data_IF_145450473415
#
_entry.id   IF_145450473415
#
_cell.length_a   1.000
_cell.length_b   1.000
_cell.length_c   1.000
_cell.angle_alpha   90.00
_cell.angle_beta   90.00
_cell.angle_gamma   90.00
#
_symmetry.space_group_name_H-M   'P 1'
#
loop_
_entity.id
_entity.type
_entity.pdbx_description
1 polymer ?
#
# COMPACT_ATOMS: atom_id res chain seq x y z
N UNK A 1 41.35 -70.23 27.23
CA UNK A 1 40.73 -71.06 26.62
C UNK A 1 39.20 -71.05 26.73
N UNK A 2 38.41 -70.55 26.18
CA UNK A 2 36.76 -70.69 25.90
C UNK A 2 36.38 -68.99 24.81
N UNK A 3 36.35 -69.46 23.63
CA UNK A 3 35.80 -68.52 22.44
C UNK A 3 34.06 -68.97 22.88
N UNK A 4 33.58 -67.50 22.62
CA UNK A 4 32.11 -68.06 22.13
C UNK A 4 32.13 -66.00 21.25
N UNK A 5 30.98 -66.03 20.78
CA UNK A 5 31.32 -65.60 18.94
C UNK A 5 29.96 -64.31 19.03
N UNK A 6 30.37 -63.16 18.86
CA UNK A 6 29.38 -62.76 17.76
C UNK A 6 27.96 -62.91 17.94
N UNK A 7 27.09 -60.72 18.42
CA UNK A 7 26.06 -61.20 17.54
C UNK A 7 25.78 -59.38 17.16
N UNK A 8 26.40 -58.90 15.43
CA UNK A 8 26.08 -57.67 15.39
C UNK A 8 24.27 -57.82 14.86
N UNK A 9 23.75 -56.47 15.70
CA UNK A 9 22.55 -56.14 15.42
C UNK A 9 22.32 -54.65 14.99
N UNK A 10 22.08 -54.47 13.72
CA UNK A 10 22.70 -53.00 13.26
C UNK A 10 21.20 -52.40 13.58
N UNK A 11 21.23 -51.06 14.08
CA UNK A 11 19.96 -50.61 13.44
C UNK A 11 20.18 -48.81 12.46
N UNK A 12 19.77 -49.33 11.64
CA UNK A 12 19.63 -48.31 10.35
C UNK A 12 18.84 -47.28 10.82
N UNK A 13 19.38 -45.86 11.59
CA UNK A 13 18.33 -44.86 11.51
C UNK A 13 18.03 -44.54 10.09
N UNK A 14 17.04 -44.30 9.82
CA UNK A 14 16.77 -43.42 8.68
C UNK A 14 16.15 -41.95 9.05
N UNK A 15 17.27 -40.70 9.01
CA UNK A 15 16.52 -39.54 9.11
C UNK A 15 15.77 -39.18 8.05
N UNK A 16 14.13 -39.11 8.02
CA UNK A 16 13.56 -37.89 7.25
C UNK A 16 14.17 -36.84 7.70
N UNK A 17 14.79 -36.26 6.64
CA UNK A 17 14.91 -34.82 6.12
C UNK A 17 13.10 -33.93 6.56
N UNK A 18 12.60 -33.61 7.13
CA UNK A 18 11.79 -32.44 6.67
C UNK A 18 12.03 -31.58 5.85
N UNK A 19 11.15 -31.24 4.51
CA UNK A 19 11.23 -30.20 3.80
C UNK A 19 11.41 -28.60 4.90
N UNK A 20 12.09 -27.96 4.21
CA UNK A 20 11.83 -26.25 5.08
C UNK A 20 10.42 -26.25 3.88
N UNK A 21 9.48 -26.08 4.93
CA UNK A 21 8.43 -24.83 4.69
C UNK A 21 9.28 -23.59 4.33
N UNK A 22 9.20 -23.07 3.20
CA UNK A 22 9.65 -21.54 2.62
C UNK A 22 8.13 -20.89 3.46
N UNK A 23 8.56 -20.66 4.49
CA UNK A 23 8.21 -19.54 5.47
C UNK A 23 7.70 -18.53 4.95
N UNK A 24 6.95 -17.69 4.03
CA UNK A 24 6.76 -16.17 3.26
C UNK A 24 7.20 -14.98 3.86
N UNK A 25 8.89 -14.50 3.48
CA UNK A 25 9.55 -13.80 4.02
C UNK A 25 8.52 -12.64 3.86
N UNK A 26 8.81 -12.11 5.46
CA UNK A 26 7.92 -10.70 6.15
C UNK A 26 8.43 -9.98 4.88
N UNK A 27 7.76 -9.06 4.06
CA UNK A 27 8.00 -7.86 3.33
C UNK A 27 8.75 -7.16 4.47
N UNK A 28 9.95 -6.63 3.85
CA UNK A 28 10.71 -5.70 4.78
C UNK A 28 10.54 -4.63 4.79
N UNK A 29 9.33 -4.08 4.46
CA UNK A 29 8.52 -2.73 4.77
C UNK A 29 7.68 -2.47 5.67
N UNK A 30 7.47 -3.36 6.42
CA UNK A 30 5.89 -3.36 7.27
C UNK A 30 6.61 -3.47 9.14
N UNK A 31 7.40 -3.13 9.40
CA UNK A 31 7.55 -2.45 10.85
C UNK A 31 7.93 -1.12 10.99
N UNK A 32 6.85 -0.07 11.03
CA UNK A 32 6.80 1.22 11.81
C UNK A 32 6.41 0.95 13.21
N UNK A 33 6.65 1.01 14.15
CA UNK A 33 5.48 1.43 15.79
C UNK A 33 5.31 2.43 15.19
N UNK A 34 3.82 2.37 15.08
CA UNK A 34 2.59 3.66 14.90
C UNK A 34 1.39 2.83 14.52
N UNK A 35 0.38 2.53 15.29
CA UNK A 35 -0.75 2.27 14.56
C UNK A 35 -1.24 0.98 14.23
N UNK A 36 -1.03 0.08 14.76
CA UNK A 36 -2.15 -1.56 14.19
C UNK A 36 -3.35 -0.98 14.00
N UNK A 37 -3.97 -0.46 12.83
CA UNK A 37 -5.28 -0.44 12.37
C UNK A 37 -6.12 -1.66 12.24
N UNK A 38 -6.87 -1.86 13.20
CA UNK A 38 -7.67 -3.59 12.75
C UNK A 38 -7.71 -3.55 11.01
N UNK A 39 -7.95 -4.38 10.36
CA UNK A 39 -8.32 -4.43 9.46
C UNK A 39 -9.60 -5.24 9.03
N UNK A 40 -10.44 -5.32 7.91
CA UNK A 40 -11.80 -5.40 7.49
C UNK A 40 -11.75 -5.75 6.10
N UNK A 41 -11.64 -7.11 5.81
CA UNK A 41 -11.76 -7.93 4.29
C UNK A 41 -13.12 -7.87 4.00
N UNK A 42 -13.29 -7.27 2.43
CA UNK A 42 -14.54 -6.99 1.73
C UNK A 42 -15.19 -8.12 1.21
N UNK A 43 -16.08 -8.81 0.95
CA UNK A 43 -16.21 -9.96 0.67
C UNK A 43 -16.12 -10.36 -0.83
N UNK A 44 -16.00 -11.10 -1.02
CA UNK A 44 -15.41 -11.75 -2.59
C UNK A 44 -16.16 -11.10 -3.36
N UNK A 45 -17.43 -11.08 -3.22
CA UNK A 45 -18.50 -10.78 -4.16
C UNK A 45 -19.01 -9.56 -4.18
N UNK A 46 -18.44 -8.99 -3.30
CA UNK A 46 -18.45 -6.90 -3.43
C UNK A 46 -17.50 -6.43 -4.17
N UNK A 47 -17.67 -5.80 -5.22
CA UNK A 47 -16.47 -5.12 -5.89
C UNK A 47 -15.42 -3.88 -5.30
N UNK A 48 -13.97 -4.40 -5.17
CA UNK A 48 -13.35 -3.30 -4.39
C UNK A 48 -13.12 -2.32 -4.97
N UNK A 49 -13.36 -1.27 -3.99
CA UNK A 49 -12.53 0.10 -4.31
C UNK A 49 -11.91 0.16 -5.09
N UNK A 50 -11.90 1.07 -5.80
CA UNK A 50 -10.54 2.01 -6.85
C UNK A 50 -9.80 3.45 -6.01
N UNK A 51 -8.85 3.33 -5.61
CA UNK A 51 -7.80 4.38 -4.91
C UNK A 51 -7.07 5.16 -5.72
N UNK A 52 -6.55 6.72 -6.41
CA UNK A 52 -5.16 6.40 -6.74
C UNK A 52 -5.19 8.16 -6.10
N UNK A 53 -3.90 8.76 -6.67
CA UNK A 53 -3.73 9.74 -6.01
C UNK A 53 -3.10 10.71 -7.24
N UNK A 54 -3.44 11.35 -7.08
CA UNK A 54 -3.19 12.80 -7.87
C UNK A 54 -2.21 13.98 -6.95
N UNK A 55 -1.12 14.75 -7.40
CA UNK A 55 -0.63 15.83 -6.94
C UNK A 55 0.43 16.84 -7.64
N UNK A 56 -0.27 18.27 -7.49
CA UNK A 56 0.31 19.49 -8.22
C UNK A 56 0.60 20.04 -7.17
N UNK A 57 1.76 21.38 -7.59
CA UNK A 57 1.71 22.03 -6.47
C UNK A 57 1.31 23.12 -6.79
N UNK A 58 0.96 23.83 -5.27
CA UNK A 58 -0.24 25.10 -5.34
C UNK A 58 0.93 26.19 -5.73
N UNK A 59 0.09 27.32 -6.21
CA UNK A 59 0.84 28.75 -6.99
C UNK A 59 1.37 29.75 -5.85
N UNK A 60 0.41 29.13 -4.93
CA UNK A 60 0.83 30.04 -3.69
C UNK A 60 2.01 29.63 -2.27
N UNK A 61 1.90 27.87 -2.11
CA UNK A 61 2.52 27.60 -1.65
C UNK A 61 1.87 25.79 -1.50
N UNK A 62 2.91 24.88 -0.78
CA UNK A 62 3.19 23.94 -1.19
C UNK A 62 2.69 22.88 -1.84
N UNK A 63 1.64 21.95 -1.84
CA UNK A 63 0.83 21.09 -2.77
C UNK A 63 -0.51 20.87 -2.73
N UNK A 64 -1.62 20.82 -3.77
CA UNK A 64 -2.82 20.47 -3.56
C UNK A 64 -2.53 18.96 -3.96
N UNK A 65 -3.52 17.60 -2.95
CA UNK A 65 -3.28 16.67 -3.49
C UNK A 65 -4.90 16.24 -3.76
N UNK A 66 -5.12 15.51 -4.83
CA UNK A 66 -6.71 14.84 -5.13
C UNK A 66 -6.47 13.31 -4.87
N UNK A 67 -7.57 12.98 -4.88
CA UNK A 67 -7.69 11.32 -4.04
C UNK A 67 -8.92 11.30 -5.35
N UNK A 68 -8.77 10.25 -6.34
CA UNK A 68 -9.20 9.66 -7.09
C UNK A 68 -10.03 8.31 -6.42
N UNK A 69 -11.09 8.37 -6.36
CA UNK A 69 -11.66 6.81 -5.70
C UNK A 69 -12.83 6.47 -6.46
N UNK A 70 -13.05 6.00 -6.58
CA UNK A 70 -14.47 4.59 -7.16
C UNK A 70 -14.95 4.06 -5.88
N UNK A 71 -16.23 3.18 -5.97
CA UNK A 71 -16.87 2.45 -5.02
C UNK A 71 -16.66 2.67 -3.66
N UNK A 72 -16.44 3.59 -3.63
CA UNK A 72 -16.12 4.19 -2.00
C UNK A 72 -17.01 5.48 -1.73
N UNK A 73 -17.56 5.77 -0.42
CA UNK A 73 -18.05 6.96 0.34
C UNK A 73 -17.25 7.45 1.01
N UNK A 74 -16.87 8.86 0.76
CA UNK A 74 -15.97 9.53 1.50
C UNK A 74 -16.79 10.57 2.37
N UNK A 75 -17.09 9.87 3.79
CA UNK A 75 -17.94 10.68 4.42
C UNK A 75 -17.32 11.29 5.69
N UNK A 76 -18.22 12.44 6.20
CA UNK A 76 -18.03 13.14 7.00
C UNK A 76 -18.12 12.81 8.19
N UNK A 77 -17.37 12.85 9.44
CA UNK A 77 -17.70 12.77 10.31
C UNK A 77 -18.82 13.11 11.31
N UNK A 78 -19.05 13.92 11.02
CA UNK A 78 -20.57 14.29 11.28
C UNK A 78 -21.79 12.72 10.95
N UNK A 79 -21.96 12.14 10.09
CA UNK A 79 -22.01 10.44 9.94
C UNK A 79 -21.66 9.50 10.33
N UNK A 80 -20.66 9.95 11.24
CA UNK A 80 -19.92 8.46 11.41
C UNK A 80 -20.27 7.61 12.76
N UNK A 81 -21.25 7.92 13.27
CA UNK A 81 -22.21 7.09 14.43
C UNK A 81 -23.40 6.83 13.54
N UNK A 82 -23.71 7.25 12.39
CA UNK A 82 -25.19 6.94 11.74
C UNK A 82 -24.99 5.20 11.30
N UNK A 83 -26.33 4.66 11.16
CA UNK A 83 -26.49 3.48 10.29
C UNK A 83 -25.56 3.41 8.93
N UNK A 84 -24.59 2.76 9.08
CA UNK A 84 -24.07 3.15 7.04
C UNK A 84 -25.12 2.92 5.96
N UNK A 85 -25.14 3.76 4.83
CA UNK A 85 -25.84 3.80 4.15
C UNK A 85 -25.11 3.21 3.23
N UNK A 86 -24.09 3.01 2.47
CA UNK A 86 -23.24 1.95 1.85
C UNK A 86 -22.28 1.21 2.56
N UNK A 87 -22.13 -0.23 2.37
CA UNK A 87 -20.79 -1.48 2.88
C UNK A 87 -19.99 -0.67 2.66
N UNK A 88 -19.19 -0.08 1.59
CA UNK A 88 -17.71 0.43 2.20
C UNK A 88 -17.83 2.17 1.43
N UNK A 89 -18.42 2.61 3.21
CA UNK A 89 -18.24 4.13 3.47
C UNK A 89 -17.60 4.36 4.26
N UNK A 90 -16.69 5.25 4.82
CA UNK A 90 -16.05 5.86 6.04
C UNK A 90 -14.96 7.15 5.02
N UNK A 91 -14.00 6.79 6.04
CA UNK A 91 -12.75 7.97 5.62
C UNK A 91 -11.40 7.69 5.13
N UNK A 92 -10.81 8.81 4.91
CA UNK A 92 -9.07 8.04 4.57
C UNK A 92 -7.89 8.53 5.14
N UNK A 93 -6.98 7.99 5.41
CA UNK A 93 -6.12 8.10 6.30
C UNK A 93 -5.04 8.69 5.25
N UNK A 94 -3.86 10.08 5.97
CA UNK A 94 -2.80 10.36 5.18
C UNK A 94 -1.29 10.76 6.07
N UNK A 95 -0.98 9.58 5.45
CA UNK A 95 0.47 9.22 5.62
C UNK A 95 1.45 10.27 5.25
N UNK A 96 2.25 10.34 5.75
CA UNK A 96 3.69 11.01 4.88
C UNK A 96 4.81 10.59 5.53
N UNK A 97 5.86 9.98 4.86
CA UNK A 97 6.84 9.05 5.32
C UNK A 97 6.44 8.18 6.19
N UNK A 98 5.63 7.17 6.12
CA UNK A 98 5.36 6.74 7.06
C UNK A 98 4.59 6.64 8.45
N UNK A 99 4.68 8.31 8.14
CA UNK A 99 3.73 8.95 9.82
C UNK A 99 2.56 9.32 9.44
N UNK A 100 1.03 8.72 10.41
CA UNK A 100 -0.28 9.38 10.22
C UNK A 100 -0.43 11.11 10.15
N UNK A 101 -0.45 11.49 9.85
CA UNK A 101 -0.72 13.54 9.67
C UNK A 101 -2.17 13.39 9.91
N UNK A 102 -2.84 13.06 9.25
CA UNK A 102 -4.41 13.39 9.12
C UNK A 102 -5.42 12.14 8.40
N UNK A 103 -6.50 12.30 9.47
CA UNK A 103 -7.94 12.57 8.49
C UNK A 103 -8.47 12.91 7.48
N UNK A 104 -9.30 12.53 6.28
CA UNK A 104 -9.58 12.95 4.70
C UNK A 104 -10.84 12.77 4.74
N UNK A 105 -11.88 13.77 4.65
CA UNK A 105 -13.25 13.74 4.66
C UNK A 105 -13.99 13.97 3.09
N UNK A 106 -12.39 14.89 2.34
CA UNK A 106 -13.04 15.15 0.93
C UNK A 106 -12.14 14.65 0.24
N UNK A 107 -12.20 14.30 -1.60
CA UNK A 107 -11.54 14.20 -1.93
C UNK A 107 -9.90 15.48 -2.84
N UNK A 108 -9.91 16.14 -2.54
CA UNK A 108 -9.26 17.39 -2.27
C UNK A 108 -8.48 18.23 -1.29
N UNK A 109 -7.16 18.08 -1.01
CA UNK A 109 -6.68 18.72 0.34
C UNK A 109 -5.73 19.51 -0.09
N UNK A 110 -4.92 20.45 0.47
CA UNK A 110 -3.93 21.41 0.50
C UNK A 110 -3.48 20.49 1.73
N UNK A 111 -1.43 20.29 0.89
CA UNK A 111 -0.52 19.71 1.97
C UNK A 111 0.50 21.20 2.28
N UNK A 112 0.37 21.70 3.00
CA UNK A 112 1.30 22.41 3.75
C UNK A 112 2.75 22.13 3.30
N UNK A 113 3.52 23.08 2.58
CA UNK A 113 5.11 22.34 2.51
C UNK A 113 6.14 22.10 3.54
N UNK A 114 5.50 22.11 4.36
CA UNK A 114 6.44 21.99 5.91
C UNK A 114 6.24 20.72 6.13
N UNK A 115 5.03 19.59 5.62
CA UNK A 115 4.68 18.65 6.03
C UNK A 115 5.92 17.78 5.27
N UNK A 116 6.61 17.99 4.35
CA UNK A 116 7.06 17.30 3.30
C UNK A 116 8.72 17.92 3.29
N UNK A 117 9.76 16.88 3.32
CA UNK A 117 10.95 16.77 3.89
C UNK A 117 11.51 17.53 2.63
N UNK A 118 12.65 18.17 2.10
CA UNK A 118 13.42 18.31 1.10
C UNK A 118 13.62 17.23 0.37
N UNK A 119 14.15 17.23 -0.78
CA UNK A 119 13.74 15.78 -1.47
C UNK A 119 12.85 14.80 -1.39
N UNK A 120 12.99 13.61 -1.35
CA UNK A 120 12.30 12.60 -1.56
C UNK A 120 11.20 12.44 -0.47
N UNK A 121 10.05 12.14 -0.60
CA UNK A 121 8.98 11.97 0.20
C UNK A 121 7.96 10.80 -0.32
N UNK A 122 7.48 10.36 0.84
CA UNK A 122 6.30 9.11 0.22
C UNK A 122 5.26 9.59 1.11
N UNK A 123 4.17 9.82 0.04
CA UNK A 123 2.40 10.13 0.42
C UNK A 123 1.97 8.47 0.51
N UNK A 124 1.28 8.62 1.31
CA UNK A 124 0.21 7.06 1.22
C UNK A 124 -1.25 7.78 1.77
N UNK A 125 -2.54 6.94 1.32
CA UNK A 125 -3.65 7.67 1.54
C UNK A 125 -3.92 5.93 1.43
N UNK A 126 -4.70 5.68 2.83
CA UNK A 126 -5.87 4.23 2.83
C UNK A 126 -7.24 4.66 3.13
N UNK A 127 -7.80 3.86 2.86
CA UNK A 127 -9.17 3.92 3.19
C UNK A 127 -9.86 3.23 3.86
N UNK A 128 -10.02 3.52 5.34
CA UNK A 128 -10.80 2.93 6.30
C UNK A 128 -12.24 3.85 6.25
N UNK A 129 -12.63 2.43 7.12
CA UNK A 129 -14.15 2.57 7.48
C UNK A 129 -14.01 3.38 8.96
N UNK A 130 -15.53 3.99 9.18
CA UNK A 130 -15.83 4.94 10.56
C UNK A 130 -15.31 4.84 11.56
N UNK A 131 -14.72 3.08 12.28
CA UNK A 131 -14.39 3.25 13.88
C UNK A 131 -12.73 2.92 12.73
N UNK A 132 -12.13 4.08 12.26
CA UNK A 132 -11.01 3.55 11.43
C UNK A 132 -10.02 2.34 11.12
N UNK A 133 -10.72 0.95 11.13
CA UNK A 133 -9.93 0.30 10.28
C UNK A 133 -10.18 0.49 9.26
N UNK A 134 -9.20 -0.65 8.43
CA UNK A 134 -8.54 -0.21 7.15
C UNK A 134 -9.13 -1.76 6.33
N UNK A 135 -10.06 -0.90 5.26
CA UNK A 135 -10.57 -1.68 4.32
C UNK A 135 -9.34 -2.38 3.41
N UNK A 136 -9.82 -3.75 2.86
CA UNK A 136 -8.40 -5.13 2.58
C UNK A 136 -9.81 -5.76 1.29
N UNK A 137 -8.90 -6.22 0.63
CA UNK A 137 -8.95 -7.33 -0.21
C UNK A 137 -8.30 -8.50 -0.24
N UNK A 138 -8.58 -9.53 -0.31
CA UNK A 138 -6.99 -10.73 -0.05
C UNK A 138 -5.94 -10.35 0.85
N UNK A 139 -6.38 -9.50 2.03
CA UNK A 139 -5.17 -9.62 3.15
C UNK A 139 -4.32 -8.23 2.41
N UNK A 140 -4.78 -7.95 1.17
CA UNK A 140 -3.90 -6.66 0.99
C UNK A 140 -5.29 -5.09 1.39
N UNK A 141 -4.72 -3.83 2.11
CA UNK A 141 -5.23 -3.13 2.34
C UNK A 141 -5.61 -2.33 1.10
N UNK A 142 -6.64 -1.68 1.22
CA UNK A 142 -7.03 -0.77 0.05
C UNK A 142 -6.67 0.56 0.57
N UNK A 143 -5.43 0.74 -0.78
CA UNK A 143 -4.34 2.06 -0.28
C UNK A 143 -3.36 2.69 -1.81
N UNK A 144 -3.47 3.97 -1.93
CA UNK A 144 -2.40 4.49 -3.15
C UNK A 144 -1.37 5.35 -2.12
N UNK A 145 -0.04 5.07 -3.40
CA UNK A 145 1.19 5.73 -2.82
C UNK A 145 1.50 6.41 -3.59
N UNK A 146 2.47 7.76 -3.51
CA UNK A 146 2.89 8.90 -4.43
C UNK A 146 4.15 8.78 -3.58
N UNK A 147 5.40 7.96 -4.68
CA UNK A 147 6.83 9.05 -4.23
C UNK A 147 7.22 10.29 -5.50
N UNK A 148 7.82 11.01 -4.36
CA UNK A 148 8.00 12.41 -5.23
C UNK A 148 9.53 12.59 -4.62
N UNK A 149 9.88 13.68 -5.37
CA UNK A 149 11.31 14.77 -5.40
C UNK A 149 10.77 15.80 -4.98
N UNK A 150 10.10 16.39 -4.17
CA UNK A 150 9.74 17.94 -3.86
C UNK A 150 10.39 18.85 -4.43
N UNK A 151 11.85 18.77 -4.46
CA UNK A 151 12.67 19.85 -4.88
C UNK A 151 12.61 20.17 -6.52
N UNK A 152 12.36 19.14 -7.82
CA UNK A 152 12.51 18.62 -8.84
C UNK A 152 10.98 19.76 -9.67
N UNK A 153 11.68 19.78 -10.80
CA UNK A 153 10.35 20.40 -11.55
C UNK A 153 9.49 19.17 -11.70
N UNK A 154 9.90 18.42 -12.43
CA UNK A 154 9.31 16.94 -12.56
C UNK A 154 9.18 16.45 -11.23
N UNK A 155 8.62 16.20 -10.01
CA UNK A 155 8.65 16.15 -8.91
C UNK A 155 7.81 14.68 -8.50
N UNK A 156 7.53 14.02 -9.08
CA UNK A 156 6.52 13.22 -9.50
C UNK A 156 7.42 11.80 -9.80
N UNK A 157 7.70 10.59 -8.99
CA UNK A 157 8.63 9.74 -9.63
C UNK A 157 7.70 8.19 -9.52
N UNK A 158 6.84 8.14 -8.77
CA UNK A 158 6.45 6.80 -8.64
C UNK A 158 5.05 6.96 -8.54
N UNK A 159 3.94 6.26 -8.74
CA UNK A 159 2.87 5.71 -8.56
C UNK A 159 2.51 4.32 -8.15
N UNK A 160 1.61 4.22 -7.05
CA UNK A 160 1.31 2.86 -6.64
C UNK A 160 -0.51 2.97 -6.12
N UNK A 161 -1.10 1.68 -6.48
CA UNK A 161 -2.13 1.67 -5.78
C UNK A 161 -2.18 -0.02 -6.00
N UNK A 162 -3.29 -0.28 -5.08
CA UNK A 162 -3.58 -1.58 -4.54
C UNK A 162 -5.24 -1.91 -5.63
N UNK A 163 -5.37 -0.68 -6.29
CA UNK A 163 -7.05 -0.98 -7.36
C UNK A 163 -6.30 -1.95 -8.17
N UNK A 164 -7.56 -2.75 -8.30
CA UNK A 164 -7.92 -3.69 -9.55
C UNK A 164 -7.11 -2.59 -10.72
N UNK A 165 -6.07 -3.38 -11.59
CA UNK A 165 -6.04 -2.66 -12.40
C UNK A 165 -7.53 -3.61 -13.68
N UNK A 166 -7.55 -1.88 -14.23
CA UNK A 166 -8.92 -1.90 -15.14
C UNK A 166 -7.99 -2.60 -16.84
N UNK A 167 -8.31 -3.57 -17.07
CA UNK A 167 -8.24 -4.23 -18.43
C UNK A 167 -8.42 -3.72 -19.42
N UNK A 168 -9.12 -2.17 -19.49
CA UNK A 168 -9.65 -1.74 -20.30
C UNK A 168 -8.65 -0.73 -21.12
N UNK A 169 -8.32 -0.95 -22.77
CA UNK A 169 -7.62 -0.04 -23.41
C UNK A 169 -7.03 0.98 -23.01
N UNK A 170 -5.85 1.17 -22.42
CA UNK A 170 -4.49 2.16 -22.58
C UNK A 170 -3.74 2.10 -23.63
N UNK A 171 -3.83 3.02 -24.80
CA UNK A 171 -3.58 3.66 -25.71
C UNK A 171 -2.24 4.74 -25.41
N UNK A 172 -1.27 4.02 -24.31
CA UNK A 172 -0.48 4.90 -23.92
C UNK A 172 0.76 4.01 -24.60
N UNK A 173 1.63 4.95 -25.58
CA UNK A 173 2.47 4.29 -26.04
C UNK A 173 3.64 4.52 -25.57
N UNK A 174 4.47 3.73 -25.17
CA UNK A 174 5.96 3.70 -24.84
C UNK A 174 6.69 3.75 -24.39
N UNK A 175 6.81 4.55 -25.62
CA UNK A 175 8.39 5.45 -26.15
C UNK A 175 9.01 6.75 -25.50
N UNK A 176 7.89 7.20 -23.93
CA UNK A 176 8.30 8.13 -23.35
C UNK A 176 9.01 7.52 -21.88
N UNK A 177 8.82 6.40 -22.02
CA UNK A 177 9.36 5.53 -20.29
C UNK A 177 10.78 5.18 -20.66
N UNK A 178 11.70 5.99 -21.73
CA UNK A 178 12.96 5.72 -21.83
C UNK A 178 14.11 6.37 -22.69
N UNK A 179 14.38 7.85 -22.14
CA UNK A 179 14.98 8.76 -23.07
C UNK A 179 16.73 7.86 -22.87
N UNK A 180 17.24 7.89 -24.27
CA UNK A 180 18.18 7.07 -24.00
C UNK A 180 18.92 8.63 -24.81
N UNK A 181 19.83 9.49 -24.13
CA UNK A 181 21.02 10.20 -24.65
C UNK A 181 21.80 9.75 -25.77
N UNK A 182 21.54 10.11 -26.59
CA UNK A 182 22.23 9.12 -27.85
C UNK A 182 23.31 10.45 -28.35
N UNK A 183 24.76 10.16 -28.12
CA UNK A 183 25.64 11.10 -28.23
C UNK A 183 25.96 11.17 -29.93
N UNK A 184 26.85 12.23 -30.52
CA UNK A 184 28.05 12.24 -31.50
C UNK A 184 27.63 11.13 -32.74
N UNK A 185 27.71 11.62 -33.43
CA UNK A 185 28.76 12.06 -34.92
C UNK A 185 28.03 13.17 -36.27
#
# INVERSE_FOLDING_TARGET
MKIHNYLIVGALLWTVAGTPTLAAQPNPHTEHSGDRHPVVEIPMYTAAPRIELDISRDTMSGFNLHINYDRFELESPRYANDVPQQFLEGHAHLYINGKKVQRLYAADMHLPEKLLQPGFNQITVTLNAHDHSTWSRGGKRILATLFIQRDRKNFILHRFSTSPISTGKHNENPAQAFGVVGTGN
#
